data_IF_016243454263
#
_entry.id   IF_016243454263
#
_cell.length_a   1.000
_cell.length_b   1.000
_cell.length_c   1.000
_cell.angle_alpha   90.00
_cell.angle_beta   90.00
_cell.angle_gamma   90.00
#
_symmetry.space_group_name_H-M   'P 1'
#
loop_
_entity.id
_entity.type
_entity.pdbx_description
1 polymer ?
#
# COMPACT_ATOMS: atom_id res chain seq x y z
N UNK A 1 -13.67 -6.62 -1.01
CA UNK A 1 -14.83 -6.76 -1.63
C UNK A 1 -15.78 -7.89 -1.37
N UNK A 2 -17.38 -8.19 -1.16
CA UNK A 2 -18.27 -9.06 -0.76
C UNK A 2 -18.65 -9.49 -2.24
N UNK A 3 -17.90 -9.27 -3.67
CA UNK A 3 -18.52 -9.88 -5.00
C UNK A 3 -18.33 -11.20 -5.34
N UNK A 4 -18.71 -11.80 -5.89
CA UNK A 4 -18.58 -13.30 -6.34
C UNK A 4 -17.99 -13.19 -8.04
N UNK A 5 -16.87 -13.51 -8.15
CA UNK A 5 -15.59 -12.90 -9.68
C UNK A 5 -16.72 -13.37 -10.82
N UNK A 6 -17.13 -14.73 -10.64
CA UNK A 6 -17.89 -15.50 -11.82
C UNK A 6 -19.47 -15.03 -12.31
N UNK A 7 -19.92 -13.86 -11.67
CA UNK A 7 -21.21 -13.36 -12.00
C UNK A 7 -21.02 -12.19 -12.06
N UNK A 8 -21.70 -11.90 -12.85
CA UNK A 8 -22.28 -10.61 -13.77
C UNK A 8 -22.16 -9.12 -12.43
N UNK A 9 -21.89 -7.91 -12.72
CA UNK A 9 -22.46 -6.78 -12.07
C UNK A 9 -23.90 -6.81 -11.65
N UNK A 10 -24.70 -7.31 -12.35
CA UNK A 10 -26.42 -7.55 -12.07
C UNK A 10 -25.76 -8.23 -10.98
N UNK A 11 -26.18 -9.21 -11.44
CA UNK A 11 -26.56 -10.77 -10.60
C UNK A 11 -25.81 -10.53 -9.18
N UNK A 12 -24.76 -9.32 -9.14
CA UNK A 12 -24.01 -9.38 -7.70
C UNK A 12 -25.05 -8.12 -6.92
N UNK A 13 -25.74 -7.42 -7.16
CA UNK A 13 -26.21 -6.37 -6.53
C UNK A 13 -27.40 -6.96 -6.05
N UNK A 14 -28.21 -7.75 -7.19
CA UNK A 14 -29.75 -8.05 -6.79
C UNK A 14 -29.22 -9.57 -5.52
N UNK A 15 -28.13 -9.89 -5.81
CA UNK A 15 -27.92 -11.25 -4.78
C UNK A 15 -28.61 -11.20 -3.82
N UNK A 16 -29.68 -12.27 -3.06
CA UNK A 16 -30.45 -11.99 -1.55
C UNK A 16 -31.57 -11.35 -2.01
N UNK A 17 -31.63 -10.46 -2.68
CA UNK A 17 -32.91 -9.36 -2.96
C UNK A 17 -32.98 -9.83 -4.46
N UNK A 18 -33.43 -10.52 -5.12
CA UNK A 18 -33.51 -11.01 -6.16
C UNK A 18 -35.60 -10.62 -6.70
N UNK A 19 -35.59 -9.80 -7.42
CA UNK A 19 -37.61 -10.12 -7.75
C UNK A 19 -38.03 -10.69 -8.03
N UNK A 20 -38.74 -11.70 -7.94
CA UNK A 20 -39.75 -12.42 -8.20
C UNK A 20 -40.73 -12.41 -8.56
N UNK A 21 -41.31 -13.05 -9.24
CA UNK A 21 -42.59 -13.22 -9.93
C UNK A 21 -43.44 -14.59 -10.17
N UNK A 22 -44.13 -14.81 -9.44
CA UNK A 22 -44.74 -16.92 -9.74
C UNK A 22 -43.02 -17.65 -9.87
N UNK A 23 -42.48 -17.06 -8.57
CA UNK A 23 -40.84 -18.22 -9.02
C UNK A 23 -39.95 -17.96 -10.23
N UNK A 24 -40.58 -17.06 -10.83
CA UNK A 24 -39.04 -16.80 -12.16
C UNK A 24 -38.84 -15.69 -11.59
N UNK A 25 -37.37 -15.39 -11.36
CA UNK A 25 -36.56 -13.98 -11.61
C UNK A 25 -36.68 -12.87 -12.31
N UNK A 26 -36.95 -11.65 -12.13
CA UNK A 26 -37.01 -10.47 -13.13
C UNK A 26 -36.05 -9.92 -13.18
N UNK A 27 -35.06 -10.06 -13.73
CA UNK A 27 -34.25 -9.67 -14.20
C UNK A 27 -34.20 -8.39 -15.07
N UNK A 28 -35.17 -8.13 -15.89
CA UNK A 28 -35.31 -6.99 -16.71
C UNK A 28 -35.62 -5.80 -15.83
N UNK A 29 -36.72 -6.04 -14.67
CA UNK A 29 -37.00 -4.92 -13.89
C UNK A 29 -35.62 -4.71 -13.10
N UNK A 30 -35.06 -5.69 -12.29
CA UNK A 30 -33.42 -5.59 -11.56
C UNK A 30 -32.91 -4.37 -12.44
N UNK A 31 -32.43 -4.58 -13.75
CA UNK A 31 -31.47 -3.75 -14.60
C UNK A 31 -32.01 -2.06 -14.69
N UNK A 32 -33.32 -2.56 -15.37
CA UNK A 32 -33.74 -1.16 -15.04
C UNK A 32 -33.43 -0.07 -14.02
N UNK A 33 -33.93 -0.81 -12.55
CA UNK A 33 -33.64 -0.10 -11.10
C UNK A 33 -31.99 0.14 -10.89
N UNK A 34 -31.09 -0.86 -11.91
CA UNK A 34 -29.54 -0.53 -11.11
C UNK A 34 -29.08 0.54 -12.30
N UNK A 35 -29.43 0.24 -13.20
CA UNK A 35 -29.23 1.46 -14.58
C UNK A 35 -30.04 2.98 -13.54
N UNK A 36 -31.17 3.05 -13.22
CA UNK A 36 -30.97 4.29 -13.00
C UNK A 36 -30.87 4.62 -11.61
N UNK A 37 -30.26 3.69 -10.73
CA UNK A 37 -29.02 4.36 -9.60
C UNK A 37 -28.56 4.61 -9.72
N UNK A 38 -27.05 3.82 -10.76
CA UNK A 38 -26.50 4.08 -11.71
C UNK A 38 -26.41 5.55 -12.44
N UNK A 39 -27.50 6.49 -12.70
CA UNK A 39 -27.34 7.39 -13.14
C UNK A 39 -27.92 8.09 -12.26
N UNK A 40 -28.75 7.99 -11.10
CA UNK A 40 -28.56 9.08 -10.41
C UNK A 40 -27.55 9.36 -9.44
N UNK A 41 -26.64 8.49 -9.41
CA UNK A 41 -25.75 8.73 -8.27
C UNK A 41 -24.22 8.86 -9.16
N UNK A 42 -24.05 8.90 -10.61
CA UNK A 42 -22.90 8.81 -11.40
C UNK A 42 -22.34 7.61 -11.74
N UNK A 43 -22.66 6.36 -10.75
CA UNK A 43 -21.92 5.26 -10.85
C UNK A 43 -21.95 4.23 -11.96
N UNK A 44 -21.57 5.09 -12.95
CA UNK A 44 -21.67 4.03 -14.24
C UNK A 44 -21.34 2.98 -14.23
N UNK A 45 -21.84 1.57 -14.77
CA UNK A 45 -21.24 0.15 -14.50
C UNK A 45 -22.24 -0.15 -16.10
N UNK A 46 -21.55 -1.19 -16.46
CA UNK A 46 -21.87 -2.33 -17.18
C UNK A 46 -22.79 -3.44 -16.73
N UNK A 47 -24.11 -3.42 -16.64
CA UNK A 47 -24.89 -4.09 -16.03
C UNK A 47 -23.96 -5.88 -16.25
N UNK A 48 -23.99 -5.92 -17.83
CA UNK A 48 -23.54 -7.71 -17.99
C UNK A 48 -22.10 -7.85 -18.06
N UNK A 49 -21.43 -6.92 -17.57
CA UNK A 49 -20.00 -7.65 -17.20
C UNK A 49 -19.98 -8.31 -16.18
N UNK A 50 -18.65 -9.35 -16.21
CA UNK A 50 -18.21 -9.71 -15.00
C UNK A 50 -17.56 -9.14 -14.03
N UNK A 51 -17.29 -9.35 -12.81
CA UNK A 51 -16.76 -9.08 -11.82
C UNK A 51 -15.08 -9.03 -12.31
N UNK A 52 -14.95 -10.40 -12.37
CA UNK A 52 -13.54 -10.72 -12.95
C UNK A 52 -12.86 -9.90 -14.16
N UNK A 53 -13.60 -9.21 -14.98
CA UNK A 53 -13.78 -8.25 -16.33
C UNK A 53 -12.91 -6.79 -15.69
N UNK A 54 -13.66 -6.43 -14.29
CA UNK A 54 -13.79 -5.05 -14.36
C UNK A 54 -12.84 -4.64 -13.36
N UNK A 55 -12.56 -3.34 -13.79
CA UNK A 55 -11.15 -2.79 -12.79
C UNK A 55 -11.97 -2.74 -11.10
N UNK A 56 -11.10 -2.50 -10.37
CA UNK A 56 -11.33 -2.15 -9.23
C UNK A 56 -12.12 -1.13 -8.77
N UNK A 57 -11.93 -0.43 -9.46
CA UNK A 57 -12.72 0.87 -9.32
C UNK A 57 -14.49 1.08 -9.75
N UNK A 58 -14.62 -0.08 -10.63
CA UNK A 58 -15.64 -0.59 -11.19
C UNK A 58 -16.42 -1.65 -9.95
N UNK A 59 -15.73 -2.69 -9.19
CA UNK A 59 -15.96 -3.54 -8.32
C UNK A 59 -16.74 -2.22 -7.64
N UNK A 60 -16.07 -1.38 -6.97
CA UNK A 60 -16.33 -0.83 -6.04
C UNK A 60 -17.51 0.15 -6.01
N UNK A 61 -18.08 0.56 -7.12
CA UNK A 61 -19.10 1.16 -7.74
C UNK A 61 -19.90 -0.05 -7.65
N UNK A 62 -19.87 -1.18 -7.70
CA UNK A 62 -21.30 -2.51 -7.82
C UNK A 62 -21.26 -2.50 -6.66
N UNK A 63 -20.05 -2.73 -5.54
CA UNK A 63 -20.68 -2.53 -3.98
C UNK A 63 -22.04 -1.95 -3.46
N UNK A 64 -21.37 -0.24 -4.12
CA UNK A 64 -22.06 0.99 -3.44
C UNK A 64 -23.40 0.76 -4.44
N UNK A 65 -23.68 0.70 -5.28
CA UNK A 65 -24.99 0.16 -6.27
C UNK A 65 -25.45 -0.70 -5.57
N UNK A 66 -25.34 -1.79 -5.02
CA UNK A 66 -25.23 -3.02 -4.01
C UNK A 66 -26.28 -2.76 -2.85
N UNK A 67 -25.47 -1.52 -2.31
CA UNK A 67 -25.66 -1.01 -0.69
C UNK A 67 -27.53 -0.38 -1.45
N UNK A 68 -27.02 0.71 -2.40
CA UNK A 68 -28.44 1.24 -3.00
C UNK A 68 -29.32 0.73 -2.92
N UNK A 69 -28.94 -0.46 -3.91
CA UNK A 69 -30.63 -1.38 -4.37
C UNK A 69 -31.07 -1.71 -3.33
N UNK A 70 -30.85 -1.91 -2.23
CA UNK A 70 -31.69 -2.36 -1.09
C UNK A 70 -32.03 -1.45 -0.36
N UNK A 71 -32.26 -0.22 -0.79
CA UNK A 71 -32.76 1.25 0.17
C UNK A 71 -32.56 0.97 1.91
N UNK A 72 -31.27 0.48 1.88
CA UNK A 72 -31.05 0.89 3.48
C UNK A 72 -30.68 2.27 4.02
N UNK A 73 -31.00 2.36 4.99
CA UNK A 73 -31.32 3.75 5.52
C UNK A 73 -29.85 4.01 6.68
N UNK A 74 -29.31 3.04 6.64
CA UNK A 74 -27.97 3.11 7.59
C UNK A 74 -26.60 2.37 6.60
N UNK A 75 -26.18 2.93 6.14
CA UNK A 75 -24.93 2.65 5.25
C UNK A 75 -23.64 3.08 6.08
N UNK A 76 -22.66 1.50 6.02
CA UNK A 76 -21.26 1.43 6.51
C UNK A 76 -20.54 1.00 5.64
N UNK A 77 -19.32 1.84 5.61
CA UNK A 77 -18.66 2.03 4.59
C UNK A 77 -17.27 1.98 5.27
N UNK A 78 -16.75 0.81 4.85
CA UNK A 78 -15.21 0.36 5.79
C UNK A 78 -14.03 0.69 4.82
N UNK A 79 -12.90 1.35 5.00
CA UNK A 79 -11.66 1.84 4.22
C UNK A 79 -12.16 1.83 3.00
N UNK A 80 -13.45 2.18 2.15
CA UNK A 80 -14.04 2.48 0.97
C UNK A 80 -12.86 2.71 -0.48
N UNK A 81 -12.19 3.60 0.72
CA UNK A 81 -10.83 4.24 -0.21
C UNK A 81 -9.49 3.64 -0.97
N UNK A 82 -9.18 2.94 -0.11
CA UNK A 82 -8.17 2.12 0.08
C UNK A 82 -7.29 1.33 -1.29
N UNK A 83 -7.90 1.39 -2.56
CA UNK A 83 -7.96 0.91 -4.22
C UNK A 83 -8.53 2.35 -5.06
N UNK A 84 -8.84 3.63 -4.40
CA UNK A 84 -9.49 4.31 -5.60
C UNK A 84 -8.10 5.10 -6.04
N UNK A 85 -8.07 5.82 -7.17
CA UNK A 85 -7.75 6.78 -7.16
C UNK A 85 -8.04 7.83 -6.39
N UNK A 86 -7.50 9.31 -6.70
CA UNK A 86 -7.68 10.57 -6.31
C UNK A 86 -8.78 10.82 -6.16
N UNK A 87 -9.59 11.17 -8.24
CA UNK A 87 -10.61 11.32 -8.70
C UNK A 87 -12.02 10.74 -8.11
N UNK A 88 -11.67 9.42 -8.19
CA UNK A 88 -12.71 8.41 -7.88
C UNK A 88 -12.87 8.34 -5.90
N UNK A 89 -11.81 9.20 -5.44
CA UNK A 89 -12.25 9.53 -4.21
C UNK A 89 -12.99 10.52 -3.55
N UNK A 90 -12.43 11.80 -4.72
CA UNK A 90 -13.35 12.95 -4.63
C UNK A 90 -15.01 12.31 -5.06
N UNK A 91 -15.26 12.04 -5.82
CA UNK A 91 -16.28 11.05 -6.55
C UNK A 91 -17.25 10.17 -5.81
N UNK A 92 -16.41 9.40 -4.74
CA UNK A 92 -16.73 8.76 -3.46
C UNK A 92 -17.36 9.77 -2.22
N UNK A 93 -16.79 10.92 -2.19
CA UNK A 93 -16.82 12.26 -1.06
C UNK A 93 -18.40 12.45 -1.40
N UNK A 94 -18.25 13.34 -2.85
CA UNK A 94 -19.65 13.29 -2.94
C UNK A 94 -20.94 12.74 -3.40
N UNK A 95 -20.79 11.55 -3.50
CA UNK A 95 -21.92 10.47 -3.44
C UNK A 95 -22.28 10.33 -1.31
N UNK A 96 -21.32 10.51 -0.80
CA UNK A 96 -21.67 10.48 0.48
C UNK A 96 -22.76 11.42 1.19
N UNK A 97 -22.08 12.96 0.64
CA UNK A 97 -22.29 14.07 0.88
C UNK A 97 -23.84 14.18 0.48
N UNK A 98 -24.26 13.51 -1.24
CA UNK A 98 -25.37 13.11 -1.33
C UNK A 98 -26.28 12.32 -0.74
N UNK A 99 -26.26 11.33 -0.59
CA UNK A 99 -26.88 10.43 0.09
C UNK A 99 -27.04 11.07 2.02
N UNK A 100 -26.21 11.43 2.22
CA UNK A 100 -26.23 11.96 3.79
C UNK A 100 -27.86 13.47 3.88
N UNK A 101 -27.71 14.10 2.66
CA UNK A 101 -28.33 14.79 2.41
C UNK A 101 -30.06 14.28 1.68
N UNK A 102 -30.56 13.35 1.26
CA UNK A 102 -31.19 12.53 1.19
C UNK A 102 -31.86 12.03 2.76
N UNK A 103 -31.08 12.35 3.40
CA UNK A 103 -31.56 11.43 4.98
C UNK A 103 -31.13 10.20 5.78
N UNK A 104 -30.16 10.07 4.74
CA UNK A 104 -29.33 8.27 5.15
C UNK A 104 -28.62 8.84 6.18
N UNK A 105 -28.33 7.81 7.23
CA UNK A 105 -27.44 7.64 8.04
C UNK A 105 -26.19 7.15 8.04
N UNK A 106 -24.82 7.46 7.67
CA UNK A 106 -23.55 7.08 7.26
C UNK A 106 -22.93 7.14 7.98
N UNK A 107 -22.27 5.78 8.41
CA UNK A 107 -21.12 4.94 9.07
C UNK A 107 -19.60 5.16 8.22
N UNK A 108 -19.18 5.85 8.36
CA UNK A 108 -17.68 5.88 7.81
C UNK A 108 -16.44 5.67 8.49
N UNK A 109 -15.84 4.23 8.18
CA UNK A 109 -14.54 3.61 8.90
C UNK A 109 -13.10 3.99 7.77
N UNK A 110 -12.38 4.79 8.35
CA UNK A 110 -10.89 5.42 8.04
C UNK A 110 -9.97 5.67 8.54
N UNK A 111 -8.78 5.31 8.28
CA UNK A 111 -7.59 6.23 9.03
C UNK A 111 -7.48 7.44 8.16
N UNK A 112 -7.62 7.53 7.04
CA UNK A 112 -7.27 8.80 6.49
C UNK A 112 -7.97 9.80 6.57
N UNK A 113 -7.30 10.78 7.22
CA UNK A 113 -7.47 12.26 8.12
C UNK A 113 -8.32 13.16 6.87
N UNK A 114 -7.88 13.20 5.98
CA UNK A 114 -8.47 13.93 4.99
C UNK A 114 -9.69 13.63 4.62
N UNK A 115 -10.10 12.74 4.16
CA UNK A 115 -11.61 12.18 3.71
C UNK A 115 -12.34 12.10 5.02
N UNK A 116 -11.81 11.82 6.28
CA UNK A 116 -12.53 12.03 7.08
C UNK A 116 -13.07 13.56 7.93
N UNK A 117 -12.18 14.32 7.71
CA UNK A 117 -12.61 16.18 7.85
C UNK A 117 -12.95 16.31 6.85
N UNK A 118 -13.67 15.84 5.25
CA UNK A 118 -14.08 16.35 4.27
C UNK A 118 -15.65 16.10 4.21
N UNK A 119 -16.17 14.66 4.53
CA UNK A 119 -16.86 14.35 4.76
C UNK A 119 -17.84 13.68 5.58
N UNK A 120 -17.18 13.98 7.39
CA UNK A 120 -17.78 13.84 8.16
C UNK A 120 -18.14 14.74 9.35
N UNK A 121 -19.61 14.75 9.55
CA UNK A 121 -20.51 15.66 10.90
C UNK A 121 -19.50 15.24 11.79
N UNK A 122 -19.46 14.62 12.38
CA UNK A 122 -18.43 14.06 14.09
C UNK A 122 -17.94 13.21 13.71
N UNK A 123 -15.99 12.79 14.89
CA UNK A 123 -15.69 11.52 14.35
C UNK A 123 -15.29 10.86 16.18
N UNK A 124 -15.84 10.00 15.79
CA UNK A 124 -15.47 8.48 17.25
C UNK A 124 -14.19 8.44 16.93
N UNK A 125 -13.13 8.11 18.13
CA UNK A 125 -11.92 7.79 18.12
C UNK A 125 -12.16 6.27 18.86
N UNK A 126 -11.82 5.65 17.96
CA UNK A 126 -11.83 4.07 18.79
C UNK A 126 -9.99 3.82 18.57
N UNK A 127 -9.46 3.18 19.88
CA UNK A 127 -8.03 3.24 20.28
C UNK A 127 -8.13 1.68 20.92
N UNK A 128 -7.84 0.97 20.47
CA UNK A 128 -6.68 -0.29 21.13
C UNK A 128 -8.52 -0.75 21.58
N UNK A 129 -9.64 -0.83 21.17
CA UNK A 129 -11.09 -1.41 21.16
C UNK A 129 -11.38 -0.60 22.22
N UNK A 130 -11.00 0.63 22.80
CA UNK A 130 -11.41 1.25 23.49
C UNK A 130 -12.12 2.91 23.25
N UNK A 131 -13.38 3.07 23.35
CA UNK A 131 -13.60 4.37 23.26
C UNK A 131 -13.57 5.40 23.51
N UNK A 132 -12.69 6.61 23.02
CA UNK A 132 -11.39 7.74 23.50
C UNK A 132 -12.76 9.21 23.77
N UNK A 133 -13.71 9.11 22.66
CA UNK A 133 -14.11 10.33 22.48
C UNK A 133 -14.54 10.36 20.80
N UNK A 134 -15.82 11.46 20.82
CA UNK A 134 -16.43 11.51 19.85
C UNK A 134 -16.34 13.01 19.66
N UNK A 135 -16.06 13.65 18.95
CA UNK A 135 -15.54 15.27 18.26
C UNK A 135 -16.36 15.96 17.15
N UNK A 136 -16.98 17.25 16.81
CA UNK A 136 -17.11 17.40 16.05
C UNK A 136 -16.00 17.71 14.83
N UNK A 137 -16.08 17.77 13.21
CA UNK A 137 -15.17 17.86 12.11
C UNK A 137 -15.07 19.11 12.39
N UNK A 138 -15.65 20.56 12.84
CA UNK A 138 -15.62 21.44 12.51
C UNK A 138 -14.70 22.24 13.68
N UNK A 139 -14.97 21.52 14.58
CA UNK A 139 -14.38 21.86 16.37
C UNK A 139 -12.92 21.23 16.38
N UNK A 140 -12.56 20.59 15.61
CA UNK A 140 -11.25 20.04 15.60
C UNK A 140 -10.15 19.70 14.42
N UNK A 141 -8.89 19.05 14.91
CA UNK A 141 -8.14 19.16 13.68
C UNK A 141 -7.57 18.10 13.41
N UNK A 142 -6.89 17.53 12.40
CA UNK A 142 -5.92 16.50 11.87
C UNK A 142 -5.02 15.92 13.07
N UNK A 143 -4.50 17.21 13.62
CA UNK A 143 -3.13 17.10 14.59
C UNK A 143 -4.00 16.46 15.77
N UNK A 144 -5.15 17.03 16.40
CA UNK A 144 -5.76 16.23 17.62
C UNK A 144 -6.22 14.87 17.35
N UNK A 145 -7.29 14.73 16.35
CA UNK A 145 -7.54 13.39 15.53
C UNK A 145 -6.35 12.24 16.03
N UNK A 146 -5.62 12.84 15.53
CA UNK A 146 -4.10 12.07 14.97
C UNK A 146 -3.56 11.29 16.86
N UNK A 147 -3.75 12.63 17.80
CA UNK A 147 -2.96 12.62 19.06
C UNK A 147 -3.72 11.75 19.90
N UNK A 148 -5.52 11.75 19.43
CA UNK A 148 -6.28 10.86 20.26
C UNK A 148 -6.37 9.34 19.43
N UNK A 149 -5.79 8.68 18.22
CA UNK A 149 -5.96 7.61 17.75
C UNK A 149 -5.01 6.90 18.38
N UNK A 150 -3.26 7.58 18.41
CA UNK A 150 -2.05 7.53 18.85
C UNK A 150 -1.89 7.24 20.62
N UNK A 151 -2.79 8.76 21.12
CA UNK A 151 -2.78 8.58 22.38
C UNK A 151 -1.68 9.32 23.08
N UNK A 152 -0.77 9.99 21.97
CA UNK A 152 0.79 10.82 22.25
C UNK A 152 0.67 11.97 21.33
N UNK A 153 1.41 12.60 21.62
CA UNK A 153 1.58 13.86 20.05
C UNK A 153 2.15 13.27 19.59
N UNK A 154 1.89 13.24 17.82
CA UNK A 154 1.85 12.69 16.51
C UNK A 154 2.66 13.92 15.68
N UNK A 155 3.98 13.89 15.24
CA UNK A 155 4.26 14.12 13.97
C UNK A 155 3.67 14.04 12.58
N UNK A 156 2.56 14.58 11.91
CA UNK A 156 2.04 14.67 10.91
C UNK A 156 3.36 14.62 9.77
N UNK A 157 3.80 15.54 9.86
CA UNK A 157 4.94 16.22 8.58
C UNK A 157 5.72 15.47 8.93
N UNK A 158 6.68 14.73 7.68
CA UNK A 158 8.07 14.05 7.95
C UNK A 158 8.87 15.05 7.74
N UNK A 159 10.04 15.32 8.91
CA UNK A 159 10.99 16.31 8.94
C UNK A 159 11.85 15.44 8.48
N UNK A 160 12.46 16.45 7.66
CA UNK A 160 13.70 15.37 7.02
C UNK A 160 14.56 16.83 6.96
N UNK A 161 16.08 16.35 6.94
CA UNK A 161 16.87 17.39 6.31
C UNK A 161 17.03 17.10 4.54
N UNK A 162 17.94 18.08 3.80
CA UNK A 162 18.03 18.28 2.98
C UNK A 162 19.05 16.73 2.69
N UNK A 163 18.63 16.02 1.33
CA UNK A 163 19.41 14.43 0.78
C UNK A 163 20.66 15.06 0.22
N UNK A 164 21.82 14.65 0.65
CA UNK A 164 23.04 14.11 0.10
C UNK A 164 23.40 12.73 -0.50
N UNK A 165 22.63 13.25 -2.13
CA UNK A 165 23.16 11.93 -2.43
C UNK A 165 24.83 11.48 -2.80
N UNK A 166 24.93 10.59 -2.48
CA UNK A 166 26.62 9.90 -2.80
C UNK A 166 26.53 9.02 -4.44
N UNK A 167 27.24 8.68 -4.13
CA UNK A 167 27.79 7.22 -5.48
C UNK A 167 26.22 6.26 -5.94
N UNK A 168 26.38 5.74 -6.61
CA UNK A 168 25.25 5.12 -7.58
C UNK A 168 25.69 3.90 -7.02
N UNK A 169 24.38 3.19 -5.82
CA UNK A 169 23.84 2.22 -5.66
C UNK A 169 23.00 1.29 -6.21
N UNK A 170 22.43 1.43 -6.88
CA UNK A 170 21.40 0.53 -7.31
C UNK A 170 21.40 1.33 -9.03
N UNK A 171 21.57 0.79 -10.10
CA UNK A 171 21.58 1.16 -11.82
C UNK A 171 20.42 -0.03 -12.26
N UNK A 172 19.80 0.71 -13.04
CA UNK A 172 18.59 -0.75 -13.91
C UNK A 172 18.83 0.51 -14.69
N UNK A 173 18.89 -1.04 -16.21
CA UNK A 173 19.15 -0.03 -17.67
C UNK A 173 18.33 -0.87 -18.20
N UNK A 174 17.72 -0.54 -19.02
CA UNK A 174 16.72 -1.00 -20.38
C UNK A 174 15.75 -2.01 -19.48
N UNK A 175 15.39 -2.07 -18.59
CA UNK A 175 14.63 -3.18 -17.83
C UNK A 175 13.57 -3.49 -18.34
N UNK A 176 12.92 -5.06 -19.24
CA UNK A 176 11.50 -5.55 -18.88
C UNK A 176 11.18 -6.60 -18.03
N UNK A 177 10.44 -6.87 -17.57
CA UNK A 177 10.05 -7.35 -17.14
C UNK A 177 8.42 -8.39 -17.90
N UNK A 178 8.56 -9.78 -18.22
CA UNK A 178 7.43 -10.21 -18.63
C UNK A 178 6.02 -10.37 -17.92
N UNK A 179 4.98 -10.41 -17.76
CA UNK A 179 3.60 -9.99 -16.80
C UNK A 179 3.25 -12.00 -16.99
N UNK A 180 2.75 -12.18 -15.66
CA UNK A 180 2.44 -13.39 -15.80
C UNK A 180 0.82 -13.71 -15.50
N UNK A 181 -0.10 -12.46 -16.11
CA UNK A 181 -1.50 -12.30 -16.14
C UNK A 181 -1.70 -12.00 -17.56
N UNK A 182 -0.63 -11.63 -18.50
CA UNK A 182 -0.95 -10.75 -19.31
C UNK A 182 -0.23 -11.39 -20.72
N UNK A 183 -0.15 -11.39 -22.34
CA UNK A 183 0.96 -11.59 -22.95
C UNK A 183 1.71 -11.09 -23.52
N UNK A 184 2.07 -9.71 -22.64
CA UNK A 184 2.74 -8.33 -22.89
C UNK A 184 3.55 -8.25 -21.25
N UNK A 185 4.93 -7.44 -21.96
CA UNK A 185 5.54 -6.92 -20.80
C UNK A 185 4.59 -6.18 -19.50
N UNK A 186 4.85 -6.18 -18.90
CA UNK A 186 4.26 -5.68 -17.40
C UNK A 186 5.35 -4.29 -17.29
N UNK A 187 6.82 -4.82 -17.21
CA UNK A 187 7.91 -3.02 -17.45
C UNK A 187 8.33 -3.60 -18.56
N UNK A 188 8.76 -2.33 -19.13
CA UNK A 188 8.93 -2.10 -20.75
C UNK A 188 9.80 -1.20 -20.57
N UNK A 189 11.01 -0.93 -21.07
CA UNK A 189 12.01 -0.60 -21.39
C UNK A 189 12.44 0.52 -20.21
N UNK A 190 12.72 0.02 -18.79
CA UNK A 190 12.64 1.27 -17.38
C UNK A 190 14.19 1.18 -17.58
N UNK A 191 14.67 2.32 -17.23
CA UNK A 191 16.26 2.78 -16.74
C UNK A 191 16.03 3.87 -16.09
N UNK A 192 16.45 3.59 -14.37
CA UNK A 192 16.85 4.59 -13.38
C UNK A 192 18.17 4.57 -12.85
N UNK A 193 18.68 5.20 -11.98
CA UNK A 193 19.07 5.61 -10.84
C UNK A 193 18.53 5.15 -9.55
N UNK A 194 19.36 5.16 -8.39
CA UNK A 194 18.95 5.46 -7.01
C UNK A 194 20.89 5.21 -6.41
N UNK A 195 20.72 6.42 -5.58
CA UNK A 195 22.23 7.00 -4.90
C UNK A 195 22.44 6.38 -2.88
N UNK A 196 22.94 6.71 -2.73
CA UNK A 196 23.21 6.73 -1.25
C UNK A 196 23.12 7.90 -0.93
N UNK A 197 22.31 7.62 0.17
CA UNK A 197 21.31 9.47 0.75
C UNK A 197 20.72 9.57 0.60
N UNK A 198 19.54 9.10 -0.24
CA UNK A 198 18.27 9.47 -1.15
C UNK A 198 17.02 8.34 -1.13
N UNK A 199 15.88 8.60 -1.07
CA UNK A 199 14.79 7.82 -1.12
C UNK A 199 14.02 8.55 -2.41
N UNK A 200 14.21 7.45 -3.68
CA UNK A 200 13.44 7.37 -4.88
C UNK A 200 12.47 6.94 -4.96
N UNK A 201 11.35 7.46 -5.36
CA UNK A 201 9.77 6.76 -5.17
C UNK A 201 9.19 6.98 -6.69
N UNK A 202 9.04 5.25 -7.02
CA UNK A 202 8.10 5.15 -7.58
C UNK A 202 6.81 5.09 -7.18
N UNK A 203 6.07 6.11 -8.07
CA UNK A 203 4.90 6.66 -7.97
C UNK A 203 3.78 5.88 -8.78
N UNK A 204 2.90 5.42 -8.80
CA UNK A 204 2.10 5.49 -9.64
C UNK A 204 0.66 4.59 -9.09
N UNK A 205 -0.59 4.53 -10.16
CA UNK A 205 -1.75 3.67 -9.81
C UNK A 205 -1.49 2.26 -9.85
N UNK A 206 -2.16 1.38 -8.88
CA UNK A 206 -1.80 -0.18 -8.77
C UNK A 206 -2.28 -0.94 -10.21
N UNK A 207 -1.43 -2.03 -10.34
CA UNK A 207 -1.70 -2.52 -11.77
C UNK A 207 -0.42 -1.77 -12.85
N UNK A 208 0.35 -0.71 -13.10
CA UNK A 208 1.19 -0.56 -13.52
C UNK A 208 2.19 -1.26 -13.90
N UNK A 209 2.42 -1.73 -13.13
CA UNK A 209 3.91 -2.64 -13.07
C UNK A 209 4.88 -2.31 -12.17
N UNK A 210 4.55 -1.86 -10.88
CA UNK A 210 5.49 -1.97 -9.82
C UNK A 210 5.92 -2.85 -9.07
N UNK A 211 4.71 -4.06 -9.03
CA UNK A 211 5.16 -5.07 -8.46
C UNK A 211 6.14 -6.22 -8.99
N UNK A 212 5.98 -6.30 -10.58
CA UNK A 212 7.10 -7.00 -11.50
C UNK A 212 8.22 -6.36 -11.37
N UNK A 213 8.39 -5.41 -11.87
CA UNK A 213 9.55 -4.41 -11.47
C UNK A 213 10.35 -4.74 -9.71
N UNK A 214 9.83 -4.75 -8.88
CA UNK A 214 10.07 -4.71 -7.83
C UNK A 214 10.55 -6.58 -7.39
N UNK A 215 9.97 -7.29 -8.04
CA UNK A 215 9.86 -9.18 -8.29
C UNK A 215 11.14 -8.84 -9.44
N UNK A 216 11.35 -8.51 -10.61
CA UNK A 216 12.55 -8.26 -10.99
C UNK A 216 13.67 -8.22 -10.51
N UNK A 217 13.77 -6.69 -9.74
CA UNK A 217 14.75 -6.20 -8.50
C UNK A 217 15.21 -6.91 -7.54
N UNK A 218 14.31 -7.72 -6.89
CA UNK A 218 14.63 -9.07 -6.05
C UNK A 218 15.01 -10.15 -6.13
N UNK A 219 14.97 -10.44 -7.72
CA UNK A 219 14.93 -11.85 -7.69
C UNK A 219 13.59 -12.49 -7.73
N UNK A 220 12.63 -12.53 -7.19
CA UNK A 220 11.47 -13.36 -7.21
C UNK A 220 10.68 -13.69 -8.55
N UNK A 221 10.89 -12.71 -9.60
CA UNK A 221 10.68 -12.93 -10.85
C UNK A 221 12.17 -12.53 -11.88
N UNK A 222 11.85 -13.30 -12.67
CA UNK A 222 13.15 -13.05 -14.14
C UNK A 222 13.23 -12.22 -14.48
N UNK A 223 14.04 -10.90 -14.84
CA UNK A 223 14.30 -9.97 -16.13
C UNK A 223 14.33 -10.66 -17.42
N UNK A 224 13.29 -10.32 -18.94
CA UNK A 224 13.09 -10.82 -20.17
C UNK A 224 14.24 -9.81 -20.47
N UNK A 225 14.43 -8.92 -20.59
CA UNK A 225 16.24 -8.17 -21.13
C UNK A 225 16.42 -7.18 -19.94
N UNK A 226 17.51 -6.38 -20.32
CA UNK A 226 18.16 -5.19 -19.46
C UNK A 226 18.79 -5.91 -18.52
N UNK A 227 19.68 -4.49 -17.46
CA UNK A 227 20.72 -5.22 -16.98
C UNK A 227 20.09 -4.39 -15.14
N UNK A 228 20.77 -4.84 -14.38
CA UNK A 228 20.80 -4.62 -12.99
C UNK A 228 21.98 -4.43 -12.45
N UNK A 229 22.75 -3.24 -11.75
CA UNK A 229 23.71 -3.23 -11.25
C UNK A 229 23.45 -2.73 -9.56
N UNK A 230 23.90 -3.36 -9.03
CA UNK A 230 24.04 -3.16 -7.08
C UNK A 230 25.24 -3.22 -6.94
N UNK A 231 25.66 -1.86 -6.38
CA UNK A 231 27.50 -1.84 -5.28
C UNK A 231 28.09 -1.66 -6.47
N UNK A 232 27.96 -1.68 -8.14
CA UNK A 232 28.47 -1.68 -9.02
C UNK A 232 28.79 -3.08 -9.32
N UNK A 233 28.04 -4.19 -9.36
CA UNK A 233 28.05 -5.59 -9.69
C UNK A 233 26.90 -5.91 -10.32
N UNK A 234 26.99 -6.45 -11.88
CA UNK A 234 25.81 -7.07 -12.10
C UNK A 234 24.88 -8.23 -11.73
N UNK A 235 23.73 -7.82 -11.19
CA UNK A 235 22.37 -9.06 -10.69
C UNK A 235 21.76 -9.18 -10.84
N UNK A 236 21.73 -9.26 -12.41
CA UNK A 236 20.52 -9.37 -13.14
C UNK A 236 20.25 -11.24 -13.22
N UNK A 237 20.94 -11.91 -13.35
CA UNK A 237 20.76 -13.20 -12.89
C UNK A 237 21.27 -13.75 -11.55
N UNK A 238 21.44 -13.00 -10.39
CA UNK A 238 21.75 -13.18 -9.83
C UNK A 238 20.47 -13.93 -8.73
N UNK A 239 20.92 -15.26 -7.73
CA UNK A 239 20.10 -15.77 -6.59
C UNK A 239 19.89 -14.76 -5.93
N UNK A 240 17.98 -14.63 -5.04
CA UNK A 240 17.64 -14.01 -4.01
C UNK A 240 18.88 -13.79 -2.45
N UNK A 241 19.09 -14.80 -2.88
CA UNK A 241 20.46 -14.70 -1.55
C UNK A 241 21.71 -13.98 -1.91
N UNK A 242 21.89 -14.15 -3.33
CA UNK A 242 23.24 -12.91 -3.73
C UNK A 242 22.65 -11.77 -3.37
N UNK A 243 21.58 -11.07 -3.97
CA UNK A 243 21.06 -9.90 -3.99
C UNK A 243 20.84 -9.29 -2.46
N UNK A 244 20.17 -10.03 -1.58
CA UNK A 244 19.88 -9.86 -0.01
C UNK A 244 21.68 -9.70 0.42
N UNK A 245 22.75 -9.84 -0.11
CA UNK A 245 23.88 -9.46 0.39
C UNK A 245 24.03 -7.74 0.64
N UNK A 246 23.51 -7.14 -0.33
CA UNK A 246 23.44 -5.42 -0.65
C UNK A 246 22.32 -4.99 -0.35
N UNK A 247 21.41 -5.66 -0.47
CA UNK A 247 19.68 -5.42 -0.52
C UNK A 247 18.92 -6.45 0.81
N UNK A 248 17.94 -4.97 1.33
CA UNK A 248 16.78 -5.52 2.18
C UNK A 248 15.34 -5.30 1.95
N UNK A 249 14.62 -5.97 1.78
CA UNK A 249 13.43 -6.09 0.87
C UNK A 249 12.11 -5.83 2.15
N UNK A 250 11.42 -4.58 2.25
CA UNK A 250 9.81 -4.38 2.81
C UNK A 250 9.06 -5.07 1.81
N UNK A 251 8.27 -6.14 2.00
CA UNK A 251 7.54 -6.01 0.91
C UNK A 251 6.07 -5.58 0.86
N UNK A 252 5.43 -4.96 -0.27
CA UNK A 252 3.68 -5.11 -0.01
C UNK A 252 2.97 -6.15 0.63
N UNK A 253 3.19 -7.37 0.35
CA UNK A 253 2.17 -8.41 0.87
C UNK A 253 2.92 -8.64 2.21
N UNK A 254 2.92 -8.53 3.33
CA UNK A 254 3.21 -9.29 4.53
C UNK A 254 3.37 -10.37 4.59
N UNK A 255 2.15 -11.00 4.13
CA UNK A 255 1.50 -12.56 5.08
C UNK A 255 2.04 -13.25 3.32
N UNK A 256 2.08 -13.20 2.56
CA UNK A 256 2.76 -13.99 0.98
C UNK A 256 4.64 -13.86 1.40
N UNK A 257 5.36 -12.56 1.05
CA UNK A 257 6.37 -12.37 0.97
C UNK A 257 7.23 -11.98 2.57
N UNK A 258 6.12 -11.66 3.55
CA UNK A 258 7.21 -10.87 4.85
C UNK A 258 6.99 -11.57 5.73
N UNK A 259 6.40 -12.46 6.27
CA UNK A 259 6.16 -13.03 7.45
C UNK A 259 5.66 -14.67 7.42
N UNK A 260 6.26 -15.87 8.11
CA UNK A 260 5.70 -17.24 8.22
C UNK A 260 5.35 -16.77 8.78
N UNK A 261 3.53 -16.92 8.83
CA UNK A 261 2.75 -16.43 10.18
C UNK A 261 2.66 -17.61 11.10
N UNK A 262 2.74 -18.93 10.85
CA UNK A 262 2.86 -19.85 12.17
C UNK A 262 4.35 -19.75 12.96
N UNK A 263 5.39 -18.88 12.34
CA UNK A 263 6.61 -19.56 12.62
C UNK A 263 6.26 -17.88 14.15
N UNK A 264 7.12 -17.97 15.09
CA UNK A 264 7.21 -17.24 16.84
C UNK A 264 7.91 -15.95 15.74
N UNK A 265 7.38 -14.64 16.17
CA UNK A 265 8.44 -13.36 16.17
C UNK A 265 10.21 -13.99 16.08
N UNK A 266 10.72 -14.05 16.82
CA UNK A 266 12.74 -14.66 17.01
C UNK A 266 12.78 -16.03 15.63
N UNK A 267 11.75 -16.84 15.02
CA UNK A 267 12.23 -17.88 14.32
C UNK A 267 12.50 -16.45 12.72
N UNK A 268 11.04 -15.70 12.86
CA UNK A 268 10.54 -14.35 11.87
C UNK A 268 11.85 -13.54 11.73
N UNK A 269 12.58 -13.27 13.12
CA UNK A 269 13.49 -12.49 12.60
C UNK A 269 14.71 -12.24 12.49
N UNK A 270 15.35 -13.70 12.59
CA UNK A 270 16.04 -14.92 12.21
C UNK A 270 16.02 -15.27 10.51
N UNK A 271 14.75 -15.04 9.65
CA UNK A 271 14.74 -16.37 8.71
C UNK A 271 15.72 -16.16 7.93
N UNK A 272 16.55 -14.85 7.42
CA UNK A 272 17.20 -14.58 6.19
C UNK A 272 18.74 -14.70 6.87
N UNK A 273 18.79 -14.85 8.14
CA UNK A 273 20.42 -15.07 9.02
C UNK A 273 20.32 -16.09 9.82
N UNK A 274 19.64 -17.02 9.63
CA UNK A 274 19.83 -18.19 10.76
C UNK A 274 21.37 -18.95 10.22
N UNK A 275 21.85 -18.80 9.41
CA UNK A 275 22.81 -19.44 8.92
C UNK A 275 24.61 -18.72 9.26
N UNK A 276 24.13 -17.76 10.15
CA UNK A 276 25.57 -16.78 10.69
C UNK A 276 26.26 -17.35 11.79
N UNK A 277 27.10 -17.46 12.06
CA UNK A 277 27.89 -18.24 13.14
C UNK A 277 27.30 -17.61 14.67
N UNK A 278 26.61 -16.38 14.56
CA UNK A 278 25.72 -15.80 15.68
C UNK A 278 24.75 -17.26 16.10
N UNK A 279 23.86 -17.47 14.96
CA UNK A 279 22.61 -17.64 15.21
C UNK A 279 23.10 -19.51 15.12
N UNK A 280 24.08 -20.19 14.13
CA UNK A 280 24.08 -21.44 14.01
C UNK A 280 25.81 -21.72 14.23
N UNK A 281 25.52 -22.78 14.99
CA UNK A 281 26.83 -23.89 15.49
C UNK A 281 26.74 -25.27 14.90
N UNK A 282 27.59 -25.54 13.94
CA UNK A 282 27.56 -26.75 13.30
C UNK A 282 26.15 -27.57 13.27
N UNK A 283 25.89 -27.08 12.43
CA UNK A 283 24.25 -27.13 11.91
C UNK A 283 23.34 -27.01 12.99
N UNK A 284 23.20 -26.61 14.13
CA UNK A 284 22.65 -26.31 14.83
C UNK A 284 22.09 -25.07 15.40
N UNK A 285 20.52 -24.75 15.46
CA UNK A 285 20.40 -23.55 15.96
C UNK A 285 20.59 -22.60 17.52
N UNK A 286 21.24 -22.19 17.31
CA UNK A 286 21.18 -21.66 19.29
C UNK A 286 20.44 -20.52 19.47
N UNK A 287 19.29 -21.39 20.10
CA UNK A 287 17.76 -20.88 20.15
C UNK A 287 18.26 -19.66 21.16
N UNK A 288 19.22 -19.60 22.05
CA UNK A 288 19.57 -18.43 23.20
C UNK A 288 19.74 -17.16 22.48
N UNK A 289 20.63 -17.18 21.51
CA UNK A 289 21.21 -16.02 20.68
C UNK A 289 20.24 -15.67 19.58
N UNK A 290 19.17 -16.54 19.31
CA UNK A 290 18.01 -16.47 18.22
C UNK A 290 17.07 -15.21 19.45
N UNK A 291 16.71 -15.74 20.40
CA UNK A 291 16.02 -15.36 21.36
C UNK A 291 16.62 -14.12 22.08
N UNK A 292 17.69 -13.74 22.10
CA UNK A 292 18.43 -12.79 22.54
C UNK A 292 18.09 -11.79 21.47
N UNK A 293 18.59 -11.76 20.50
CA UNK A 293 18.54 -10.92 19.25
C UNK A 293 17.00 -10.19 19.08
N UNK A 294 16.10 -11.45 19.03
CA UNK A 294 14.61 -10.98 18.37
C UNK A 294 14.22 -10.13 20.21
N UNK A 295 14.40 -10.50 21.19
CA UNK A 295 13.95 -9.24 22.02
C UNK A 295 14.63 -7.82 21.69
N UNK A 296 16.48 -7.95 21.47
CA UNK A 296 16.76 -6.30 20.85
C UNK A 296 15.96 -5.88 19.73
N UNK A 297 15.30 -6.72 18.99
CA UNK A 297 14.91 -6.19 17.59
C UNK A 297 13.17 -5.99 18.43
N UNK A 298 12.81 -6.52 19.14
CA UNK A 298 11.70 -6.07 19.99
C UNK A 298 11.43 -4.93 20.64
N UNK A 299 12.55 -4.71 21.22
CA UNK A 299 12.76 -3.34 22.11
C UNK A 299 12.89 -2.47 21.77
N UNK A 300 14.50 -2.54 20.21
CA UNK A 300 14.35 -1.23 19.23
C UNK A 300 13.92 -0.74 18.27
N UNK A 301 12.97 -1.35 17.80
CA UNK A 301 11.91 -1.18 17.03
C UNK A 301 10.10 -0.64 17.75
N UNK A 302 9.71 -0.84 19.21
CA UNK A 302 8.39 -1.12 19.45
C UNK A 302 7.71 -2.11 19.13
N UNK A 303 8.10 -3.15 18.70
CA UNK A 303 7.16 -4.20 18.12
C UNK A 303 6.40 -4.82 19.79
N UNK A 304 4.97 -4.67 19.54
CA UNK A 304 3.89 -5.35 20.47
C UNK A 304 3.79 -6.59 20.74
N UNK A 305 3.83 -7.57 21.74
CA UNK A 305 3.24 -8.63 20.58
C UNK A 305 2.76 -9.33 21.89
N UNK A 306 2.16 -10.63 22.10
CA UNK A 306 1.32 -10.76 23.75
C UNK A 306 2.55 -11.45 24.43
N UNK A 307 2.99 -12.35 23.88
CA UNK A 307 4.17 -13.20 24.57
C UNK A 307 5.46 -12.80 24.34
N UNK A 308 5.89 -11.33 23.98
CA UNK A 308 7.44 -11.57 23.47
C UNK A 308 7.74 -11.91 21.81
N UNK A 309 9.33 -12.31 22.18
CA UNK A 309 9.52 -13.20 21.26
C UNK A 309 9.20 -14.25 20.93
N UNK A 310 8.07 -15.24 21.70
CA UNK A 310 7.71 -16.58 21.14
C UNK A 310 6.26 -16.31 20.76
N UNK A 311 5.76 -14.98 21.01
CA UNK A 311 4.30 -14.55 19.89
C UNK A 311 4.73 -14.89 18.60
N UNK A 312 3.43 -15.86 18.36
CA UNK A 312 3.38 -16.58 16.73
C UNK A 312 3.17 -15.44 15.85
N UNK A 313 3.40 -14.97 14.73
CA UNK A 313 3.13 -13.84 14.33
C UNK A 313 1.60 -13.27 13.58
N UNK A 314 0.96 -14.73 13.67
CA UNK A 314 -0.26 -14.45 12.71
C UNK A 314 -1.26 -13.89 14.36
N UNK A 315 -1.12 -13.62 15.69
CA UNK A 315 -1.71 -13.53 16.31
C UNK A 315 -1.52 -12.08 16.13
N UNK A 316 -0.47 -11.25 15.63
CA UNK A 316 -0.19 -9.52 15.33
C UNK A 316 -0.96 -9.15 15.02
N UNK A 317 -1.11 -8.11 15.45
CA UNK A 317 -1.79 -6.57 14.79
C UNK A 317 -1.29 -6.56 13.19
N UNK A 318 -1.42 -5.80 12.39
CA UNK A 318 -0.92 -5.54 10.96
C UNK A 318 0.00 -4.93 11.18
N UNK A 319 0.23 -3.87 12.00
CA UNK A 319 0.75 -2.83 12.35
C UNK A 319 2.11 -3.45 13.13
N UNK A 320 2.12 -4.02 14.05
CA UNK A 320 3.39 -4.71 14.65
C UNK A 320 3.98 -6.07 13.68
N UNK A 321 3.12 -6.46 13.05
CA UNK A 321 3.84 -7.41 11.81
C UNK A 321 4.57 -6.73 10.82
N UNK A 322 4.15 -5.35 10.74
CA UNK A 322 5.32 -4.28 9.30
C UNK A 322 6.38 -3.98 10.37
N UNK A 323 5.79 -3.56 11.18
CA UNK A 323 7.73 -3.10 12.54
C UNK A 323 8.15 -4.10 12.66
N UNK A 324 7.90 -5.62 13.02
CA UNK A 324 8.69 -6.79 12.70
C UNK A 324 9.22 -7.01 11.60
N UNK A 325 9.02 -7.02 10.55
CA UNK A 325 9.39 -6.86 9.16
C UNK A 325 10.17 -5.51 8.82
N UNK A 326 10.31 -4.41 9.40
CA UNK A 326 10.99 -3.35 9.27
C UNK A 326 12.16 -3.55 10.26
N UNK A 327 11.95 -4.35 10.87
CA UNK A 327 13.38 -4.06 12.59
C UNK A 327 14.09 -5.45 11.67
N UNK A 328 13.42 -6.46 11.21
CA UNK A 328 14.56 -7.34 10.66
C UNK A 328 15.09 -6.87 9.15
N UNK A 329 14.57 -6.17 8.60
CA UNK A 329 15.31 -5.76 7.25
C UNK A 329 16.09 -4.68 7.43
N UNK A 330 16.09 -3.59 8.37
CA UNK A 330 16.63 -2.23 9.05
C UNK A 330 18.01 -2.97 9.52
N UNK A 331 17.63 -3.64 10.33
CA UNK A 331 19.06 -4.32 11.19
C UNK A 331 20.17 -4.78 10.23
N UNK A 332 19.71 -5.82 9.23
CA UNK A 332 20.49 -6.23 8.44
C UNK A 332 21.44 -5.32 7.58
N UNK A 333 21.49 -3.95 7.70
CA UNK A 333 22.03 -2.68 7.38
C UNK A 333 22.79 -2.95 6.07
N UNK A 334 21.79 -3.06 5.11
CA UNK A 334 22.29 -3.04 3.79
C UNK A 334 22.06 -1.96 3.09
N UNK A 335 22.97 -2.37 2.03
CA UNK A 335 23.56 -0.70 1.16
C UNK A 335 21.76 -0.01 0.51
N UNK A 336 21.33 -1.08 -0.03
CA UNK A 336 19.58 -0.51 -0.34
C UNK A 336 18.54 -1.31 0.27
N UNK A 337 17.59 -0.51 0.40
CA UNK A 337 16.15 -1.18 1.03
C UNK A 337 15.27 -0.59 0.02
N UNK A 338 14.86 -1.97 -0.21
CA UNK A 338 13.80 -1.62 -1.21
C UNK A 338 11.84 -1.74 -0.28
N UNK A 339 11.36 -0.55 -0.20
CA UNK A 339 10.26 -0.60 0.37
C UNK A 339 9.42 -0.59 -0.51
N UNK A 340 8.48 -1.61 -0.46
CA UNK A 340 6.70 -1.55 -1.22
C UNK A 340 5.98 -1.55 -0.57
N UNK A 341 5.10 -0.39 -0.76
CA UNK A 341 3.78 -0.11 0.17
C UNK A 341 3.90 0.21 1.77
N UNK A 342 5.36 0.20 2.12
CA UNK A 342 5.46 -0.15 3.70
C UNK A 342 4.30 -0.04 4.63
N UNK A 343 3.38 1.40 4.59
CA UNK A 343 2.22 2.06 5.54
C UNK A 343 1.17 1.34 4.90
N UNK A 344 1.13 0.48 3.93
CA UNK A 344 -0.54 0.27 3.53
C UNK A 344 -1.23 -0.29 4.57
N UNK A 345 -2.52 0.40 5.10
CA UNK A 345 -3.02 -0.51 6.00
C UNK A 345 -2.91 -0.14 7.52
N UNK A 346 -1.89 1.16 7.63
CA UNK A 346 -1.79 0.98 9.10
C UNK A 346 -2.15 1.86 9.65
N UNK A 347 -2.10 2.15 11.16
CA UNK A 347 -2.41 3.53 11.93
C UNK A 347 -1.63 4.48 11.61
N UNK A 348 -2.15 5.86 11.57
CA UNK A 348 -1.13 6.87 11.91
C UNK A 348 0.36 6.78 12.70
N UNK A 349 -0.03 5.94 13.96
CA UNK A 349 1.71 6.17 14.63
C UNK A 349 2.54 4.78 14.46
N UNK A 350 1.79 4.12 13.54
CA UNK A 350 2.99 2.94 12.92
C UNK A 350 3.44 3.43 11.72
N UNK A 351 2.95 4.45 10.76
CA UNK A 351 3.19 5.39 9.38
C UNK A 351 3.95 6.33 10.16
N UNK A 352 4.09 6.81 11.04
CA UNK A 352 4.70 8.07 11.51
C UNK A 352 6.49 7.04 12.05
N UNK A 353 6.26 6.42 12.66
CA UNK A 353 7.30 5.09 12.94
C UNK A 353 7.90 4.83 11.96
N UNK A 354 7.51 3.98 10.59
CA UNK A 354 7.94 3.88 9.45
C UNK A 354 8.57 4.80 9.00
N UNK A 355 7.60 5.83 8.86
CA UNK A 355 8.42 7.08 8.25
C UNK A 355 9.85 7.55 8.67
N UNK A 356 9.63 7.63 10.13
CA UNK A 356 10.84 7.95 10.91
C UNK A 356 12.67 7.02 10.54
N UNK A 357 11.76 5.68 10.54
CA UNK A 357 13.03 4.71 10.16
C UNK A 357 13.64 4.82 8.84
N UNK A 358 12.68 4.81 7.53
CA UNK A 358 12.99 4.85 6.89
C UNK A 358 14.35 6.66 6.09
N UNK A 359 13.59 7.27 6.83
CA UNK A 359 14.37 8.57 6.77
C UNK A 359 15.61 8.56 7.63
N UNK A 360 15.76 8.22 8.64
CA UNK A 360 17.30 7.64 9.54
C UNK A 360 18.14 6.76 8.48
N UNK A 361 17.58 5.74 7.98
CA UNK A 361 18.20 5.16 7.46
C UNK A 361 19.01 5.86 6.14
N UNK A 362 17.77 6.75 5.18
CA UNK A 362 18.39 7.54 4.25
C UNK A 362 19.68 8.65 5.10
N UNK A 363 19.58 8.81 6.04
CA UNK A 363 20.41 10.18 6.62
C UNK A 363 21.55 9.28 7.27
N UNK A 364 21.95 8.29 6.95
CA UNK A 364 22.50 7.32 7.31
C UNK A 364 23.45 6.62 6.34
N UNK A 365 23.19 7.68 4.96
CA UNK A 365 23.63 6.97 3.78
C UNK A 365 23.25 6.14 3.04
N UNK A 366 21.73 5.54 3.63
CA UNK A 366 21.29 4.24 2.42
C UNK A 366 20.70 4.65 1.36
N UNK A 367 20.67 3.82 0.39
CA UNK A 367 19.93 3.78 -0.64
C UNK A 367 18.27 3.25 -0.29
N UNK A 368 17.47 4.22 -0.82
CA UNK A 368 15.88 4.00 -0.51
C UNK A 368 15.55 4.07 -1.76
N UNK A 369 14.83 2.62 -2.55
CA UNK A 369 13.84 2.69 -3.13
C UNK A 369 12.38 2.63 -2.90
N UNK A 370 11.45 3.42 -2.42
CA UNK A 370 10.27 3.48 -2.19
C UNK A 370 9.07 2.90 -3.54
N UNK A 371 8.12 2.25 -3.00
CA UNK A 371 6.82 2.14 -3.88
C UNK A 371 6.23 2.44 -3.16
N UNK A 372 4.91 3.17 -3.34
CA UNK A 372 4.42 3.97 -2.52
C UNK A 372 3.08 4.42 -3.38
N UNK A 373 1.83 3.98 -3.16
CA UNK A 373 0.71 4.81 -4.05
C UNK A 373 -0.01 5.89 -3.15
N UNK A 374 0.40 5.97 -2.42
CA UNK A 374 0.08 7.23 -1.66
C UNK A 374 0.47 8.43 -1.51
N UNK A 375 -0.18 9.10 -2.41
CA UNK A 375 0.45 10.69 -2.57
C UNK A 375 1.24 11.56 -1.37
N UNK A 376 0.22 11.02 -0.45
CA UNK A 376 1.25 11.86 1.31
C UNK A 376 2.45 11.40 1.11
N UNK A 377 2.42 10.27 1.59
CA UNK A 377 3.76 9.70 1.42
C UNK A 377 4.90 9.86 0.38
N UNK A 378 4.46 9.19 -0.67
CA UNK A 378 4.94 9.98 -2.38
C UNK A 378 5.98 11.43 -1.92
N UNK A 379 4.81 12.22 -1.70
CA UNK A 379 5.25 13.95 -1.12
C UNK A 379 6.24 14.30 -0.25
N UNK A 380 5.99 13.57 0.92
CA UNK A 380 6.69 13.89 1.99
C UNK A 380 7.78 12.90 2.12
N UNK A 381 8.25 12.17 1.85
CA UNK A 381 9.50 11.06 2.38
C UNK A 381 10.22 11.14 0.63
N UNK A 382 9.85 11.48 -0.33
CA UNK A 382 10.87 11.06 -1.65
C UNK A 382 11.41 12.55 -1.65
N UNK A 383 12.81 11.97 -2.49
CA UNK A 383 13.89 13.66 -2.78
C UNK A 383 13.92 13.32 -4.27
N UNK A 384 13.12 12.30 -4.81
CA UNK A 384 13.07 12.39 -6.44
C UNK A 384 11.51 11.21 -6.43
N UNK A 385 10.33 11.29 -7.71
CA UNK A 385 9.85 10.95 -8.09
C UNK A 385 9.93 10.53 -9.25
N UNK A 386 9.63 8.68 -9.32
CA UNK A 386 9.55 8.02 -10.65
C UNK A 386 7.87 7.88 -10.90
N UNK A 387 7.79 8.49 -12.07
CA UNK A 387 5.99 7.98 -11.88
C UNK A 387 5.79 6.96 -13.57
N UNK A 388 5.40 5.63 -12.46
CA UNK A 388 4.99 4.46 -12.82
C UNK A 388 3.70 4.36 -14.09
N UNK A 389 3.53 4.42 -15.29
CA UNK A 389 2.49 4.64 -16.10
C UNK A 389 2.43 3.48 -16.97
N UNK A 390 1.97 2.36 -17.30
CA UNK A 390 1.76 1.51 -18.31
C UNK A 390 2.97 0.57 -18.51
N UNK A 391 3.63 0.47 -17.59
CA UNK A 391 4.70 -0.34 -17.54
C UNK A 391 6.10 0.41 -17.76
N UNK A 392 6.14 1.88 -17.64
CA UNK A 392 7.06 2.47 -18.38
C UNK A 392 7.36 4.09 -17.51
N UNK A 393 8.33 4.33 -17.04
CA UNK A 393 8.61 5.61 -16.60
C UNK A 393 8.04 6.54 -17.37
N UNK A 394 7.39 7.22 -16.94
CA UNK A 394 6.72 8.48 -17.69
C UNK A 394 6.63 9.95 -16.88
N UNK A 395 7.60 9.74 -16.21
CA UNK A 395 8.20 11.51 -15.49
C UNK A 395 8.94 10.92 -14.49
N UNK A 396 10.13 12.01 -14.18
CA UNK A 396 10.95 12.16 -13.04
C UNK A 396 10.77 13.48 -12.24
N UNK A 397 10.15 13.73 -11.34
CA UNK A 397 9.90 14.62 -10.65
C UNK A 397 10.51 15.25 -9.13
N UNK A 398 10.58 16.59 -8.98
CA UNK A 398 11.07 17.32 -7.84
C UNK A 398 9.97 17.56 -6.92
N UNK A 399 9.74 16.75 -5.74
CA UNK A 399 8.65 17.08 -4.48
C UNK A 399 8.51 18.01 -4.27
N UNK A 400 9.58 18.99 -4.19
CA UNK A 400 9.58 20.36 -3.56
C UNK A 400 8.97 21.44 -4.81
N UNK A 401 9.20 20.56 -5.93
CA UNK A 401 8.42 21.88 -7.46
C UNK A 401 7.08 21.54 -8.08
N UNK A 402 6.67 19.88 -7.77
CA UNK A 402 5.18 19.21 -7.96
C UNK A 402 4.01 19.35 -7.27
N UNK A 403 3.59 19.73 -7.61
CA UNK A 403 1.63 19.78 -6.72
C UNK A 403 1.44 18.56 -6.61
N UNK A 404 0.21 18.29 -5.84
CA UNK A 404 -0.83 16.83 -5.93
C UNK A 404 -0.97 16.33 -7.42
N UNK A 405 -1.71 17.74 -7.79
CA UNK A 405 -2.78 17.58 -8.69
C UNK A 405 -1.64 17.19 -10.04
N UNK A 406 -0.67 17.61 -10.37
CA UNK A 406 0.54 17.50 -11.05
C UNK A 406 0.75 15.68 -11.77
N UNK A 407 1.26 15.50 -10.23
CA UNK A 407 1.57 14.02 -9.73
C UNK A 407 0.70 13.36 -10.30
N UNK A 408 -0.67 13.43 -10.08
CA UNK A 408 -1.99 12.39 -10.39
C UNK A 408 -2.06 12.75 -11.64
N UNK A 409 -1.92 13.78 -12.52
CA UNK A 409 -1.88 14.07 -14.09
C UNK A 409 -0.69 12.86 -14.57
N UNK A 410 0.55 12.52 -14.12
CA UNK A 410 1.19 11.98 -14.38
C UNK A 410 1.12 10.00 -14.11
N UNK A 411 0.24 9.95 -13.11
CA UNK A 411 -0.02 8.54 -12.80
C UNK A 411 -0.86 8.30 -13.35
N UNK A 412 -2.03 9.28 -13.99
CA UNK A 412 -3.41 8.59 -15.02
C UNK A 412 -3.19 8.45 -16.06
N UNK A 413 -1.79 9.24 -16.42
CA UNK A 413 -1.33 9.13 -17.86
C UNK A 413 -1.46 10.24 -18.96
N UNK A 414 -1.96 11.11 -18.11
CA UNK A 414 -2.47 12.48 -19.03
C UNK A 414 -1.33 12.95 -19.36
N UNK A 415 -0.28 12.92 -18.71
CA UNK A 415 1.08 14.18 -18.95
C UNK A 415 2.21 12.93 -19.00
N UNK A 416 3.09 12.89 -19.66
CA UNK A 416 4.06 12.33 -19.79
C UNK A 416 5.44 13.34 -20.63
N UNK A 417 6.17 12.93 -19.75
CA UNK A 417 7.80 13.84 -20.05
C UNK A 417 8.12 13.01 -21.30
N UNK A 418 8.41 14.10 -22.39
CA UNK A 418 9.46 13.81 -23.55
C UNK A 418 10.31 13.26 -23.49
N UNK A 419 11.06 11.89 -23.34
CA UNK A 419 12.26 12.23 -23.26
C UNK A 419 13.14 12.28 -24.53
N UNK A 420 13.79 13.39 -24.44
CA UNK A 420 14.15 13.97 -26.14
C UNK A 420 15.14 12.95 -26.47
N UNK A 421 15.16 12.10 -27.49
CA UNK A 421 15.85 11.13 -28.87
C UNK A 421 17.82 11.93 -28.23
#
# INVERSE_FOLDING_TARGET
>A
FKLVECFSVLDNIIMGVEPTKHGFLQKKEARERVLALSEKYGLKVDPDALIEDITVGMQQRTEILKMLYRENEILIFDEPTAVLTPQEIDELMEIMRSLAAEGKSILFISHKLNEIMEVSDRVSVLRKGKYIGTVNTSETTKQELSNMMVGRPVQLEVTKDEAKPAGEVLKVDHLCVHSHVQKRNAVNDVSFTVRAGEIVCIAGIDGNGQTELVYGLTGLDKPSSGTITLCGKDISHASIRHRGEHMSHIPEDRHKHGLVLDFTLEQNMVLQRFNEPRFENHGFINNKAVRDYANYLIDKFDVRSGQGAITRARSMSGGNQQKAIIAREVDRDKDLIVAVQPTRGLDVGAIEFIHSQLVAERDRGKAILLVSLELDEVMSLSDRILVMYEGEIVGELDPKKTTVEELGLYMAGAKREVHGA
#
